data_IF_175837437706
#
_entry.id   IF_175837437706
#
_cell.length_a   1.000
_cell.length_b   1.000
_cell.length_c   1.000
_cell.angle_alpha   90.00
_cell.angle_beta   90.00
_cell.angle_gamma   90.00
#
_symmetry.space_group_name_H-M   'P 1'
#
loop_
_entity.id
_entity.type
_entity.pdbx_description
1 polymer ?
#
# COMPACT_ATOMS: atom_id res chain seq x y z
N UNK A 1 20.22 -12.26 9.36
CA UNK A 1 20.29 -11.89 10.66
C UNK A 1 20.86 -10.22 10.22
N UNK A 2 20.04 -9.36 9.71
CA UNK A 2 19.64 -7.88 9.86
C UNK A 2 18.55 -7.19 10.59
N UNK A 3 18.32 -7.45 11.81
CA UNK A 3 17.30 -6.95 12.70
C UNK A 3 17.44 -5.93 13.05
N UNK A 4 18.41 -4.81 12.88
CA UNK A 4 18.98 -3.91 13.67
C UNK A 4 18.12 -2.96 13.15
N UNK A 5 16.99 -2.12 14.05
CA UNK A 5 16.16 -1.30 13.96
C UNK A 5 17.26 0.08 13.78
N UNK A 6 17.27 0.68 12.69
CA UNK A 6 18.24 1.64 12.75
C UNK A 6 17.56 2.60 13.90
N UNK A 7 18.28 3.16 14.97
CA UNK A 7 17.35 4.10 16.01
C UNK A 7 17.76 5.60 15.18
N UNK A 8 17.26 5.73 14.59
CA UNK A 8 17.03 7.59 14.28
C UNK A 8 16.83 8.07 15.33
N UNK A 9 17.80 8.24 16.48
CA UNK A 9 18.10 8.99 17.23
C UNK A 9 17.31 10.87 17.09
N UNK A 10 16.89 10.94 16.26
CA UNK A 10 16.28 12.56 15.53
C UNK A 10 14.52 12.38 15.97
N UNK A 11 14.59 13.28 17.53
CA UNK A 11 13.90 13.59 17.89
C UNK A 11 12.99 14.25 16.63
N UNK A 12 11.76 13.65 16.59
CA UNK A 12 10.38 14.23 15.46
C UNK A 12 10.37 15.13 16.48
N UNK A 13 9.94 16.56 15.58
CA UNK A 13 9.58 17.82 16.07
C UNK A 13 7.98 17.24 16.92
N UNK A 14 7.85 17.56 18.00
CA UNK A 14 6.22 17.56 18.33
C UNK A 14 5.29 18.01 17.49
N UNK A 15 4.43 17.03 16.92
CA UNK A 15 2.89 17.36 16.18
C UNK A 15 2.24 18.40 16.96
N UNK A 16 3.05 19.60 15.91
CA UNK A 16 2.51 21.05 16.09
C UNK A 16 1.12 21.33 16.36
N UNK A 17 0.65 22.07 17.35
CA UNK A 17 -0.84 22.85 16.81
C UNK A 17 -0.79 23.43 16.29
N UNK A 18 -1.43 23.92 14.65
CA UNK A 18 -0.96 24.62 13.49
C UNK A 18 0.27 24.80 13.36
N UNK A 19 0.86 24.67 12.35
CA UNK A 19 1.98 25.13 11.56
C UNK A 19 2.47 26.95 11.49
N UNK A 20 1.24 27.72 11.49
CA UNK A 20 1.25 28.86 11.30
C UNK A 20 1.91 29.30 12.28
N UNK A 21 2.67 30.50 12.26
CA UNK A 21 3.21 31.11 13.16
C UNK A 21 2.46 32.82 13.36
N UNK A 22 1.26 32.57 13.01
CA UNK A 22 0.39 33.94 13.14
C UNK A 22 -0.84 33.39 13.44
N UNK A 23 -1.70 34.06 14.25
CA UNK A 23 -3.19 34.02 14.31
C UNK A 23 -3.92 33.86 12.79
N UNK A 24 -3.65 34.23 11.91
CA UNK A 24 -4.11 34.63 10.87
C UNK A 24 -3.29 33.49 9.36
N UNK A 25 -2.86 32.64 9.93
CA UNK A 25 -2.66 31.34 8.72
C UNK A 25 -3.55 30.83 8.26
N UNK A 26 -4.01 30.88 7.27
CA UNK A 26 -5.27 30.02 6.38
C UNK A 26 -4.32 28.60 6.24
N UNK A 27 -3.81 27.84 7.24
CA UNK A 27 -4.07 26.44 7.35
C UNK A 27 -5.19 26.18 8.71
N UNK A 28 -6.04 26.18 9.02
CA UNK A 28 -6.83 25.62 9.77
C UNK A 28 -6.11 23.75 10.09
N UNK A 29 -5.83 23.67 10.88
CA UNK A 29 -5.22 22.50 11.23
C UNK A 29 -6.06 21.36 10.19
N UNK A 30 -5.15 20.78 9.74
CA UNK A 30 -5.49 20.17 8.40
C UNK A 30 -7.15 19.34 8.72
N UNK A 31 -7.78 20.15 7.47
CA UNK A 31 -9.42 19.63 7.23
C UNK A 31 -9.23 18.32 7.18
N UNK A 32 -8.28 17.21 6.86
CA UNK A 32 -8.50 15.72 6.99
C UNK A 32 -9.15 15.59 8.27
N UNK A 33 -10.81 14.27 7.94
CA UNK A 33 -11.13 13.71 9.01
C UNK A 33 -10.07 12.69 9.52
N UNK A 34 -10.31 12.46 11.02
CA UNK A 34 -9.84 11.16 11.44
C UNK A 34 -9.62 10.06 10.66
N UNK A 35 -8.06 9.42 10.71
CA UNK A 35 -8.29 8.21 9.84
C UNK A 35 -9.52 7.13 10.07
N UNK A 36 -10.30 6.09 9.42
CA UNK A 36 -11.26 5.18 9.74
C UNK A 36 -10.07 4.30 8.54
N UNK A 37 -10.04 3.14 8.79
CA UNK A 37 -9.78 1.98 8.27
C UNK A 37 -10.57 0.66 8.45
N UNK A 38 -11.30 1.14 7.57
CA UNK A 38 -12.52 -0.34 7.07
C UNK A 38 -12.80 -0.82 5.76
N UNK A 39 -13.06 -1.41 5.63
CA UNK A 39 -13.60 -1.86 4.45
C UNK A 39 -14.47 -1.36 3.66
N UNK A 40 -14.34 -1.86 2.03
CA UNK A 40 -15.38 -0.98 1.35
C UNK A 40 -15.20 0.37 1.38
N UNK A 41 -16.72 1.14 0.78
CA UNK A 41 -16.85 2.36 0.82
C UNK A 41 -16.35 3.60 1.95
N UNK A 42 -16.29 2.78 3.43
CA UNK A 42 -16.27 3.47 4.35
C UNK A 42 -14.68 3.73 4.73
N UNK A 43 -13.82 3.16 4.21
CA UNK A 43 -12.03 3.23 4.63
C UNK A 43 -12.10 3.86 3.08
N UNK A 44 -12.74 4.86 2.62
CA UNK A 44 -12.52 5.72 1.34
C UNK A 44 -11.81 7.24 1.81
N UNK A 45 -12.85 7.50 3.37
CA UNK A 45 -13.02 8.54 4.28
C UNK A 45 -11.30 9.23 4.92
N UNK A 46 -10.20 8.03 4.80
CA UNK A 46 -9.16 7.88 5.58
C UNK A 46 -8.50 9.18 4.79
N UNK A 47 -7.97 10.22 6.10
CA UNK A 47 -7.65 11.30 5.47
C UNK A 47 -7.82 12.42 4.79
N UNK A 48 -9.13 12.41 4.00
CA UNK A 48 -10.11 12.72 3.07
C UNK A 48 -10.59 14.47 4.06
N UNK A 49 -10.45 15.16 3.20
CA UNK A 49 -10.46 16.57 3.43
C UNK A 49 -12.35 17.06 2.57
N UNK A 50 -13.16 16.92 2.90
CA UNK A 50 -14.48 17.02 2.55
C UNK A 50 -15.03 18.48 2.72
N UNK A 51 -14.37 19.25 3.34
CA UNK A 51 -14.73 20.79 3.92
C UNK A 51 -13.98 21.63 2.87
N UNK A 52 -12.68 21.32 1.94
CA UNK A 52 -12.25 21.80 1.06
C UNK A 52 -13.12 22.57 0.21
N UNK A 53 -13.55 23.95 -0.14
CA UNK A 53 -14.50 24.96 -0.69
C UNK A 53 -14.08 24.20 -2.27
N UNK A 54 -15.22 24.24 -3.02
CA UNK A 54 -15.31 23.72 -4.78
C UNK A 54 -14.31 22.26 -4.65
N UNK A 55 -14.00 21.80 -3.65
CA UNK A 55 -13.79 20.30 -4.06
C UNK A 55 -14.76 19.14 -4.14
N UNK A 56 -14.93 18.24 -5.40
CA UNK A 56 -15.74 17.19 -5.13
C UNK A 56 -15.83 16.38 -4.09
N UNK A 57 -16.84 15.83 -3.48
CA UNK A 57 -17.12 14.56 -2.11
C UNK A 57 -16.47 13.82 -2.29
N UNK A 58 -15.60 13.06 -1.33
CA UNK A 58 -15.45 11.43 -2.36
C UNK A 58 -16.19 10.69 -2.49
N UNK A 59 -14.88 9.93 -3.35
CA UNK A 59 -15.75 8.60 -3.98
C UNK A 59 -16.53 7.71 -3.04
N UNK A 60 -17.73 7.16 -3.36
CA UNK A 60 -18.79 6.10 -3.10
C UNK A 60 -17.70 4.55 -3.63
N UNK A 61 -17.39 4.37 -4.78
CA UNK A 61 -16.85 4.25 -5.28
C UNK A 61 -15.40 3.41 -4.83
N UNK A 62 -15.21 2.01 -4.83
CA UNK A 62 -13.96 1.52 -4.20
C UNK A 62 -13.26 0.26 -5.77
N UNK A 63 -12.24 -0.08 -5.70
CA UNK A 63 -12.32 -0.72 -6.96
C UNK A 63 -12.55 -2.39 -6.73
N UNK A 64 -13.34 -2.74 -5.98
CA UNK A 64 -14.52 -3.49 -6.01
C UNK A 64 -15.57 -3.04 -6.99
N UNK A 65 -16.06 -1.89 -6.92
CA UNK A 65 -17.08 -1.59 -8.10
C UNK A 65 -16.55 -1.52 -9.69
N UNK A 66 -15.24 -2.07 -9.70
CA UNK A 66 -14.42 -2.35 -11.12
C UNK A 66 -13.97 -3.57 -11.57
N UNK A 67 -14.74 -4.15 -10.78
CA UNK A 67 -14.12 -5.90 -11.22
C UNK A 67 -14.05 -6.07 -12.54
N UNK A 68 -13.36 -7.12 -12.81
CA UNK A 68 -12.95 -7.49 -14.06
C UNK A 68 -14.45 -8.55 -14.93
N UNK A 69 -14.82 -9.04 -15.78
CA UNK A 69 -15.74 -9.84 -16.36
C UNK A 69 -15.94 -10.93 -15.96
N UNK A 70 -16.55 -11.09 -15.18
CA UNK A 70 -16.94 -12.61 -14.67
C UNK A 70 -17.01 -12.87 -12.99
N UNK A 71 -16.07 -11.56 -12.57
CA UNK A 71 -16.60 -11.20 -10.84
C UNK A 71 -17.58 -10.60 -10.69
N UNK A 72 -17.50 -10.99 -9.42
CA UNK A 72 -18.85 -11.02 -8.57
C UNK A 72 -18.35 -10.51 -7.02
N UNK A 73 -19.20 -9.54 -6.73
CA UNK A 73 -18.56 -9.52 -4.72
C UNK A 73 -20.42 -8.77 -4.31
N UNK A 74 -20.11 -9.62 -3.03
CA UNK A 74 -21.26 -8.97 -1.97
C UNK A 74 -20.61 -8.47 -0.30
N UNK A 75 -20.73 -7.87 0.05
CA UNK A 75 -20.95 -7.86 1.50
C UNK A 75 -22.23 -8.49 2.34
N UNK A 76 -21.42 -8.99 3.35
CA UNK A 76 -22.41 -10.24 3.89
C UNK A 76 -22.48 -9.87 5.83
N UNK A 77 -24.07 -9.83 6.59
CA UNK A 77 -23.76 -8.92 7.62
C UNK A 77 -24.08 -10.41 8.53
N UNK A 78 -22.36 -10.79 8.59
CA UNK A 78 -22.25 -12.11 9.49
C UNK A 78 -22.50 -13.08 8.53
N UNK A 79 -21.62 -14.32 9.42
CA UNK A 79 -21.22 -16.26 9.01
C UNK A 79 -22.57 -16.76 9.02
N UNK A 80 -23.94 -16.35 8.45
CA UNK A 80 -25.08 -17.02 8.49
C UNK A 80 -25.22 -18.22 7.57
N UNK A 81 -24.67 -19.58 7.85
CA UNK A 81 -25.26 -20.61 6.78
C UNK A 81 -23.69 -20.93 6.07
N UNK A 82 -23.04 -19.66 6.13
CA UNK A 82 -21.33 -20.38 4.88
C UNK A 82 -20.55 -20.55 5.38
N UNK A 83 -19.86 -19.54 6.61
CA UNK A 83 -18.28 -19.81 7.43
C UNK A 83 -17.73 -19.58 6.46
N UNK A 84 -16.00 -19.24 6.73
CA UNK A 84 -15.43 -18.68 5.86
C UNK A 84 -15.03 -19.61 4.98
N UNK A 85 -15.19 -19.26 3.66
CA UNK A 85 -15.07 -20.37 2.14
C UNK A 85 -13.19 -19.77 1.99
N UNK A 86 -12.27 -20.21 2.36
CA UNK A 86 -11.05 -19.80 2.00
C UNK A 86 -10.88 -20.44 0.69
N UNK A 87 -9.90 -19.52 -0.31
CA UNK A 87 -9.38 -20.20 -1.60
C UNK A 87 -8.99 -21.24 -1.71
N UNK A 88 -9.07 -21.97 -2.81
CA UNK A 88 -8.36 -23.23 -2.96
C UNK A 88 -8.15 -23.25 -4.67
N UNK A 89 -7.87 -24.10 -4.95
CA UNK A 89 -7.42 -24.47 -6.10
C UNK A 89 -8.56 -24.91 -6.99
N UNK A 90 -9.25 -24.12 -7.97
CA UNK A 90 -10.56 -24.85 -8.43
C UNK A 90 -11.31 -24.12 -8.01
N UNK A 91 -11.25 -23.43 -7.45
CA UNK A 91 -13.04 -22.94 -6.33
C UNK A 91 -13.65 -21.97 -7.45
N UNK A 92 -14.30 -21.53 -7.63
CA UNK A 92 -14.66 -20.11 -8.27
C UNK A 92 -15.41 -19.37 -6.97
N UNK A 93 -15.29 -18.93 -5.85
CA UNK A 93 -16.13 -18.41 -4.80
C UNK A 93 -15.07 -18.57 -3.74
N UNK A 94 -15.25 -17.81 -3.08
CA UNK A 94 -14.61 -17.84 -1.48
C UNK A 94 -15.64 -16.57 -0.76
N UNK A 95 -15.24 -17.02 0.30
CA UNK A 95 -15.84 -16.40 2.12
C UNK A 95 -15.06 -15.68 2.43
N UNK A 96 -14.70 -14.72 2.98
CA UNK A 96 -13.95 -14.09 4.06
C UNK A 96 -13.94 -13.39 4.76
N UNK A 97 -13.81 -13.25 6.01
CA UNK A 97 -13.92 -11.86 7.11
C UNK A 97 -12.98 -10.97 7.31
N UNK A 98 -13.48 -9.60 6.91
CA UNK A 98 -13.02 -8.33 6.79
C UNK A 98 -12.15 -7.52 8.54
N UNK A 99 -12.01 -6.69 8.06
CA UNK A 99 -10.93 -6.14 9.55
C UNK A 99 -12.19 -5.28 10.47
N UNK A 100 -13.49 -5.28 10.19
CA UNK A 100 -14.64 -4.58 11.12
C UNK A 100 -15.75 -6.00 11.47
N UNK A 101 -15.27 -7.11 11.51
CA UNK A 101 -15.69 -8.43 11.41
C UNK A 101 -17.05 -8.57 10.46
N UNK A 102 -17.59 -7.63 9.53
CA UNK A 102 -18.17 -8.10 8.22
C UNK A 102 -17.79 -9.79 7.39
N UNK A 103 -18.10 -10.09 6.13
CA UNK A 103 -17.76 -11.14 5.23
C UNK A 103 -17.82 -10.37 4.23
N UNK A 104 -17.08 -11.30 3.43
CA UNK A 104 -17.33 -10.70 1.90
C UNK A 104 -17.62 -12.08 1.08
N UNK A 105 -18.11 -12.30 0.14
CA UNK A 105 -18.41 -12.85 -0.71
C UNK A 105 -17.28 -12.58 -2.36
N UNK A 106 -17.13 -13.20 -2.87
CA UNK A 106 -16.05 -13.09 -4.15
C UNK A 106 -16.58 -14.22 -4.85
N UNK A 107 -17.05 -13.86 -6.29
CA UNK A 107 -17.22 -15.13 -7.00
C UNK A 107 -16.38 -14.91 -8.74
N UNK A 108 -15.86 -15.83 -8.84
CA UNK A 108 -14.25 -15.62 -9.99
C UNK A 108 -14.80 -16.77 -11.38
N UNK A 109 -14.19 -16.67 -12.36
CA UNK A 109 -14.02 -17.63 -13.36
C UNK A 109 -13.07 -19.07 -12.72
N UNK A 110 -14.07 -19.98 -13.00
CA UNK A 110 -13.29 -21.06 -12.81
C UNK A 110 -11.94 -21.41 -13.28
N UNK A 111 -10.53 -21.52 -12.53
CA UNK A 111 -8.99 -22.15 -12.72
C UNK A 111 -8.33 -20.51 -12.81
N UNK A 112 -9.22 -19.52 -12.16
CA UNK A 112 -8.37 -18.47 -12.23
C UNK A 112 -7.19 -19.09 -10.56
N UNK A 113 -6.24 -17.89 -10.87
CA UNK A 113 -5.04 -18.48 -10.12
C UNK A 113 -4.62 -16.84 -9.56
N UNK A 114 -4.05 -16.36 -8.47
CA UNK A 114 -4.18 -15.58 -8.31
C UNK A 114 -2.33 -14.98 -8.26
N UNK A 115 -2.33 -13.83 -8.79
CA UNK A 115 -0.77 -13.74 -9.30
C UNK A 115 -0.38 -12.40 -8.36
N UNK A 116 -0.89 -11.66 -8.64
CA UNK A 116 -0.72 -10.39 -8.02
C UNK A 116 -1.10 -10.19 -6.46
N UNK A 117 -0.44 -8.96 -5.34
CA UNK A 117 -1.00 -8.96 -4.02
C UNK A 117 -2.54 -8.29 -4.20
N UNK A 118 -3.10 -7.75 -5.66
CA UNK A 118 -4.68 -7.01 -5.28
C UNK A 118 -5.37 -8.57 -5.59
N UNK A 119 -4.62 -9.45 -6.58
CA UNK A 119 -6.05 -10.57 -6.98
C UNK A 119 -5.53 -11.71 -5.50
N UNK A 120 -5.14 -11.94 -5.01
CA UNK A 120 -4.31 -12.52 -3.77
C UNK A 120 -5.89 -11.91 -2.40
N UNK A 121 -5.92 -10.44 -2.10
CA UNK A 121 -6.32 -9.91 -1.38
C UNK A 121 -7.91 -10.25 -1.71
N UNK A 122 -8.32 -9.72 -3.23
CA UNK A 122 -9.38 -9.94 -3.51
C UNK A 122 -10.00 -11.53 -3.48
N UNK A 123 -9.50 -12.17 -3.60
CA UNK A 123 -10.18 -13.96 -2.97
C UNK A 123 -9.70 -14.11 -1.44
N UNK A 124 -9.29 -13.27 -0.68
CA UNK A 124 -9.24 -13.47 0.85
C UNK A 124 -7.67 -13.50 1.21
N UNK A 125 -6.83 -14.05 0.42
CA UNK A 125 -5.35 -14.23 0.71
C UNK A 125 -4.98 -13.13 1.53
N UNK A 126 -4.83 -13.91 2.66
CA UNK A 126 -3.06 -12.89 3.36
C UNK A 126 -1.84 -13.22 2.80
N UNK A 127 -0.91 -12.65 2.13
CA UNK A 127 0.46 -13.27 1.59
C UNK A 127 0.96 -12.85 2.37
N UNK A 128 2.48 -13.24 2.64
CA UNK A 128 3.61 -12.94 3.63
C UNK A 128 4.24 -11.34 3.18
N UNK A 129 3.89 -10.79 2.28
CA UNK A 129 4.24 -9.56 1.71
C UNK A 129 3.23 -8.68 3.01
N UNK A 130 1.72 -8.85 2.65
CA UNK A 130 0.61 -8.44 3.88
C UNK A 130 1.08 -8.41 5.06
N UNK A 131 1.57 -9.36 5.51
CA UNK A 131 2.14 -9.42 7.07
C UNK A 131 2.95 -8.69 7.32
N UNK A 132 3.98 -8.59 6.63
CA UNK A 132 5.32 -8.29 6.34
C UNK A 132 5.12 -6.73 6.19
N UNK A 133 4.36 -6.26 5.73
CA UNK A 133 3.64 -4.91 6.33
C UNK A 133 3.17 -3.90 7.48
N UNK A 134 2.25 -5.25 7.83
CA UNK A 134 1.92 -5.25 8.97
C UNK A 134 2.85 -4.73 9.93
N UNK A 135 3.46 -5.74 9.92
CA UNK A 135 4.91 -5.82 10.98
C UNK A 135 5.73 -4.67 10.83
N UNK A 136 5.60 -3.84 9.59
CA UNK A 136 6.54 -2.25 9.47
C UNK A 136 5.57 -1.43 10.06
N UNK A 137 4.12 -1.24 9.57
CA UNK A 137 2.86 -0.86 10.04
C UNK A 137 2.54 -0.74 11.52
N UNK A 138 3.19 -0.52 12.56
CA UNK A 138 2.27 -1.80 14.06
C UNK A 138 1.05 -1.39 13.84
N UNK A 139 0.46 -0.08 13.45
CA UNK A 139 -0.85 0.37 13.77
C UNK A 139 -2.02 -0.50 12.76
N UNK A 140 -1.18 -1.28 11.86
CA UNK A 140 -2.46 -2.18 11.15
C UNK A 140 -2.08 -3.36 11.40
N UNK A 141 -3.56 -4.14 11.17
CA UNK A 141 -3.32 -5.86 11.34
C UNK A 141 -3.41 -5.92 9.51
N UNK A 142 -2.79 -7.75 9.20
CA UNK A 142 -2.11 -7.99 7.79
C UNK A 142 -3.83 -8.22 7.56
N UNK A 143 -5.03 -8.15 8.45
CA UNK A 143 -6.47 -8.03 7.60
C UNK A 143 -7.14 -6.88 7.41
N UNK A 144 -6.61 -6.17 8.19
CA UNK A 144 -6.48 -4.67 7.62
C UNK A 144 -5.60 -3.99 6.37
N UNK A 145 -4.92 -4.24 6.03
CA UNK A 145 -3.48 -4.21 4.86
C UNK A 145 -4.51 -5.17 3.88
N UNK A 146 -4.88 -6.26 4.06
CA UNK A 146 -5.60 -7.26 2.85
C UNK A 146 -6.75 -6.18 2.64
N UNK A 147 -7.51 -5.80 3.25
CA UNK A 147 -8.68 -5.01 3.23
C UNK A 147 -8.45 -3.94 2.47
N UNK A 148 -7.67 -2.60 2.74
CA UNK A 148 -6.84 -1.53 1.75
C UNK A 148 -6.37 -2.24 0.75
N UNK A 149 -5.44 -3.05 0.00
CA UNK A 149 -5.40 -3.83 -0.73
C UNK A 149 -6.44 -4.27 -2.09
N UNK A 150 -7.08 -4.81 -1.40
CA UNK A 150 -8.36 -5.44 -1.86
C UNK A 150 -9.42 -4.77 -2.76
N UNK A 151 -9.74 -3.05 -1.87
CA UNK A 151 -10.31 -2.07 -1.80
C UNK A 151 -9.52 -1.21 -3.27
N UNK A 152 -8.23 -0.93 -3.42
CA UNK A 152 -7.51 -1.03 -4.25
C UNK A 152 -6.97 0.77 -3.78
N UNK A 153 -6.99 1.07 -2.26
CA UNK A 153 -6.44 2.05 -1.55
C UNK A 153 -5.38 1.48 -0.95
N UNK A 154 -4.49 0.41 -1.05
CA UNK A 154 -3.68 0.73 -0.77
C UNK A 154 -2.78 -0.38 -1.94
N UNK A 155 -1.38 -0.15 -2.54
CA UNK A 155 -0.45 -0.97 -3.21
C UNK A 155 0.85 -1.94 -2.23
N UNK A 156 1.49 -2.78 -2.90
CA UNK A 156 2.34 -3.42 -2.25
C UNK A 156 3.17 -3.84 -3.48
N UNK A 157 4.45 -2.52 -4.43
CA UNK A 157 5.38 -2.93 -4.74
C UNK A 157 6.14 -4.28 -4.96
N UNK A 158 5.63 -5.67 -5.13
CA UNK A 158 6.44 -6.82 -4.85
C UNK A 158 6.54 -7.59 -5.97
N UNK A 159 7.22 -7.24 -6.84
CA UNK A 159 7.50 -8.19 -8.21
C UNK A 159 8.09 -9.59 -7.76
N UNK A 160 7.66 -10.54 -7.94
CA UNK A 160 8.20 -12.19 -7.98
C UNK A 160 9.12 -12.25 -8.18
N UNK A 161 10.36 -11.40 -8.94
CA UNK A 161 11.92 -11.49 -9.34
C UNK A 161 12.10 -10.71 -8.00
N UNK A 162 12.15 -9.28 -7.58
CA UNK A 162 12.58 -8.81 -6.57
C UNK A 162 12.63 -9.36 -5.53
N UNK A 163 11.23 -10.08 -4.97
CA UNK A 163 11.18 -10.82 -3.81
C UNK A 163 12.35 -11.74 -3.41
N UNK A 164 12.69 -12.05 -4.35
CA UNK A 164 13.81 -13.22 -5.25
C UNK A 164 14.79 -12.70 -4.60
N UNK A 165 15.45 -10.77 -4.80
CA UNK A 165 16.35 -10.56 -4.20
C UNK A 165 16.82 -9.99 -3.05
N UNK A 166 15.47 -10.39 -2.02
CA UNK A 166 15.69 -9.67 -0.77
C UNK A 166 14.78 -8.38 -0.61
N UNK A 167 14.30 -8.00 -1.64
CA UNK A 167 13.22 -6.92 -1.39
C UNK A 167 12.47 -6.95 -0.18
N UNK A 168 12.47 -5.77 0.90
CA UNK A 168 11.52 -6.02 2.35
C UNK A 168 10.34 -5.28 1.89
N UNK A 169 8.94 -6.04 1.46
CA UNK A 169 7.36 -5.44 1.14
C UNK A 169 7.43 -4.14 2.17
N UNK A 170 6.77 -3.02 1.03
CA UNK A 170 6.20 -2.04 1.96
C UNK A 170 4.98 -1.63 0.93
N UNK A 171 4.11 -1.16 1.90
CA UNK A 171 2.69 -0.85 1.53
C UNK A 171 3.01 0.98 1.04
N UNK A 172 2.01 1.33 -0.16
CA UNK A 172 1.97 2.36 -0.44
C UNK A 172 0.33 2.87 -0.45
N UNK A 173 -0.25 3.02 0.48
CA UNK A 173 -1.42 3.61 0.68
C UNK A 173 -2.00 4.82 1.71
N UNK A 174 -3.19 5.72 1.94
CA UNK A 174 -3.82 6.27 2.57
C UNK A 174 -3.79 6.70 4.48
N UNK A 175 -4.32 4.78 4.64
CA UNK A 175 -4.21 4.10 5.56
C UNK A 175 -2.48 4.29 6.34
N UNK A 176 -1.22 3.70 5.64
CA UNK A 176 -0.17 3.30 5.51
C UNK A 176 0.22 5.17 6.39
N UNK A 177 2.02 5.50 6.99
CA UNK A 177 2.88 6.15 7.13
C UNK A 177 3.24 7.08 5.40
N UNK A 178 3.25 8.57 5.55
CA UNK A 178 3.51 8.69 4.27
C UNK A 178 4.77 8.21 4.05
N UNK A 179 4.97 7.79 2.83
CA UNK A 179 6.57 7.41 1.56
C UNK A 179 6.94 8.46 0.75
N UNK A 180 7.99 8.22 0.60
CA UNK A 180 9.02 9.08 0.29
C UNK A 180 10.25 8.44 -1.01
N UNK A 181 10.00 8.55 -2.18
CA UNK A 181 10.78 8.26 -3.10
C UNK A 181 11.81 9.17 -3.64
N UNK A 182 13.16 8.45 -3.88
CA UNK A 182 13.85 9.00 -4.36
C UNK A 182 14.32 8.72 -5.66
N UNK A 183 14.72 10.02 -6.70
CA UNK A 183 15.16 9.31 -8.12
C UNK A 183 16.73 9.35 -8.31
N UNK A 184 17.58 8.74 -8.84
CA UNK A 184 18.90 8.36 -9.00
C UNK A 184 18.25 8.02 -10.97
N UNK A 185 20.03 7.98 -11.12
CA UNK A 185 19.65 8.04 -12.62
C UNK A 185 21.34 8.41 -13.17
N UNK A 186 22.04 8.06 -14.36
CA UNK A 186 23.10 7.33 -14.90
C UNK A 186 22.33 8.60 -16.16
N UNK A 187 23.41 9.87 -16.43
CA UNK A 187 23.07 10.80 -17.22
C UNK A 187 24.53 10.41 -18.17
N UNK A 188 23.94 10.82 -19.69
CA UNK A 188 25.48 10.31 -20.27
C UNK A 188 26.40 11.35 -20.71
N UNK A 189 26.79 11.99 -19.38
CA UNK A 189 27.73 13.05 -19.28
C UNK A 189 28.73 12.82 -18.70
N UNK A 190 27.86 12.43 -17.08
CA UNK A 190 28.25 12.10 -15.96
C UNK A 190 27.38 10.94 -15.03
N UNK A 191 28.16 9.54 -15.36
CA UNK A 191 27.88 8.36 -13.73
C UNK A 191 28.92 7.67 -14.34
N UNK A 192 29.42 6.64 -13.33
CA UNK A 192 29.98 4.95 -13.09
C UNK A 192 28.89 4.37 -12.65
N UNK A 193 28.53 3.46 -12.63
CA UNK A 193 27.47 2.42 -12.38
C UNK A 193 27.73 2.00 -10.61
N UNK A 194 29.19 2.55 -10.23
CA UNK A 194 29.39 2.09 -8.69
C UNK A 194 29.01 3.75 -7.92
N UNK A 195 28.96 4.68 -8.69
CA UNK A 195 28.19 6.14 -8.28
C UNK A 195 26.96 5.89 -7.96
N UNK A 196 26.33 5.01 -8.83
CA UNK A 196 24.59 5.20 -8.56
C UNK A 196 24.49 3.88 -7.57
N UNK A 197 25.12 2.58 -7.65
CA UNK A 197 25.48 2.00 -6.34
C UNK A 197 25.73 3.40 -4.96
N UNK A 198 26.27 3.99 -5.11
CA UNK A 198 26.57 5.08 -3.87
C UNK A 198 25.29 5.59 -3.62
N UNK A 199 24.27 6.56 -4.42
CA UNK A 199 23.44 7.37 -4.65
C UNK A 199 22.07 6.36 -3.84
N UNK A 200 21.99 4.92 -4.41
CA UNK A 200 20.86 4.13 -3.69
C UNK A 200 21.26 3.97 -2.15
N UNK A 201 22.45 3.31 -1.85
CA UNK A 201 22.99 3.14 -0.38
C UNK A 201 22.71 4.52 0.37
N UNK A 202 22.75 6.13 -0.53
CA UNK A 202 22.84 6.92 0.29
C UNK A 202 20.93 7.45 0.60
N UNK A 203 20.32 7.17 -0.19
CA UNK A 203 19.10 7.13 -0.36
C UNK A 203 18.28 6.34 1.20
N UNK A 204 18.48 4.78 0.71
CA UNK A 204 18.12 3.75 1.51
C UNK A 204 18.88 4.42 3.05
N UNK A 205 20.23 4.91 3.04
CA UNK A 205 20.08 5.58 4.75
C UNK A 205 19.39 6.78 5.05
N UNK A 206 19.10 7.52 4.41
CA UNK A 206 18.57 8.91 4.72
C UNK A 206 16.93 8.38 4.77
N UNK A 207 16.41 7.35 4.12
CA UNK A 207 15.29 6.93 4.67
C UNK A 207 14.21 7.24 3.40
N UNK A 208 15.08 6.86 2.19
CA UNK A 208 14.25 6.77 0.65
C UNK A 208 13.42 5.26 1.14
N UNK A 209 12.14 5.42 0.88
CA UNK A 209 10.90 3.71 0.69
C UNK A 209 11.12 3.59 -0.40
N UNK A 210 11.13 4.21 -1.38
CA UNK A 210 11.47 3.75 -2.75
C UNK A 210 12.27 4.47 -3.70
N UNK A 211 13.05 3.30 -4.37
CA UNK A 211 13.95 4.23 -5.44
C UNK A 211 13.95 4.38 -6.57
N UNK A 212 13.80 5.31 -8.08
CA UNK A 212 13.64 5.05 -9.35
C UNK A 212 14.66 5.35 -9.72
N UNK A 213 15.62 4.49 -10.61
CA UNK A 213 16.19 4.55 -12.00
C UNK A 213 15.81 5.06 -13.05
N UNK A 214 16.58 6.53 -13.26
CA UNK A 214 15.69 7.45 -14.22
C UNK A 214 16.76 7.04 -15.44
N UNK A 215 18.08 6.82 -15.23
CA UNK A 215 19.07 6.41 -16.35
C UNK A 215 18.44 6.13 -17.63
N UNK A 216 19.24 7.56 -18.44
CA UNK A 216 19.16 8.14 -19.80
C UNK A 216 20.13 7.10 -20.76
N UNK A 217 21.85 6.95 -20.42
CA UNK A 217 22.23 6.48 -21.31
C UNK A 217 23.41 5.55 -20.14
N UNK A 218 24.06 4.73 -21.30
CA UNK A 218 24.91 3.65 -21.12
C UNK A 218 24.31 2.48 -21.09
N UNK A 219 25.13 1.89 -20.44
CA UNK A 219 24.45 -0.24 -20.74
C UNK A 219 23.43 -0.03 -19.28
N UNK A 220 21.95 0.26 -19.35
CA UNK A 220 21.21 0.23 -18.43
C UNK A 220 20.52 -0.66 -18.15
N UNK A 221 20.88 -1.91 -18.86
CA UNK A 221 20.75 -3.21 -18.02
C UNK A 221 21.62 -3.70 -16.71
N UNK A 222 22.98 -3.78 -17.28
CA UNK A 222 24.29 -4.07 -16.22
C UNK A 222 23.85 -2.97 -15.10
N UNK A 223 23.37 -1.53 -15.21
CA UNK A 223 23.60 -0.60 -13.88
C UNK A 223 22.14 -1.03 -13.39
N UNK A 224 20.66 -1.40 -13.90
CA UNK A 224 19.62 -2.12 -12.99
C UNK A 224 20.19 -3.41 -12.52
N UNK A 225 20.89 -4.30 -13.01
CA UNK A 225 21.18 -5.63 -12.07
C UNK A 225 22.08 -5.81 -10.95
N UNK A 226 23.06 -4.63 -11.09
CA UNK A 226 24.27 -3.93 -10.47
C UNK A 226 23.47 -3.89 -8.56
#
# INVERSE_FOLDING_TARGET
>A
MITAGIDRGYQLPPLGTNPSSTAQGTTPGSFALPPVIQPGGAGARTFASPDTPGMPGLSERTAWDFLPDGWETDELEGAEGVGPLGFSQGCARVVFSQGDGSFREVTFPAGFAPSTQLESARVGIITREMERVAAREAHLTPIQVRDEVAAGRMVIPANKVHLGYRLDPMAIGRATKTKINANMGASPVSSSTDEEVEKLKWAERWGADTVMDLSTGGDLDACRDA
#
